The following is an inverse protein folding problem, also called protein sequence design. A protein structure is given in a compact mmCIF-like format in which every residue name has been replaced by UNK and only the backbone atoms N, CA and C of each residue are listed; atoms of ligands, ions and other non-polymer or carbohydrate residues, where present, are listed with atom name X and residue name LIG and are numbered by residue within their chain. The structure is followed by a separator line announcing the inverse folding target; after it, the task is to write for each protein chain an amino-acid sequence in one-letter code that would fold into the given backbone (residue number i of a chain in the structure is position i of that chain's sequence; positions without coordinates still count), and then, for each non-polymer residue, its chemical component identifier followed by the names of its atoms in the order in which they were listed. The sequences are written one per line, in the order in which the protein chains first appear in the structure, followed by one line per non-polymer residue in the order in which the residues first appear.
data_IF_540371027572
#
_entry.id   IF_540371027572
#
_cell.length_a   1.000
_cell.length_b   1.000
_cell.length_c   1.000
_cell.angle_alpha   90.00
_cell.angle_beta   90.00
_cell.angle_gamma   90.00
#
_symmetry.space_group_name_H-M   'P 1'
#
loop_
_entity.id
_entity.type
_entity.pdbx_description
1 polymer ?
#
# COMPACT_ATOMS: atom_id res chain seq x y z
N UNK A 1 -41.49 3.82 5.06
CA UNK A 1 -40.50 4.23 5.40
C UNK A 1 -40.02 4.03 3.90
N UNK A 2 -39.82 5.04 2.92
CA UNK A 2 -39.60 4.57 1.48
C UNK A 2 -38.08 4.73 1.42
N UNK A 3 -37.17 3.69 1.44
CA UNK A 3 -35.88 3.95 0.89
C UNK A 3 -35.43 5.03 0.07
N UNK A 4 -34.44 5.89 0.22
CA UNK A 4 -33.91 6.92 -0.81
C UNK A 4 -33.40 6.12 -1.88
N UNK A 5 -34.26 6.53 -3.18
CA UNK A 5 -33.39 6.25 -4.11
C UNK A 5 -32.20 6.90 -4.60
N UNK A 6 -31.31 6.18 -4.51
CA UNK A 6 -29.56 6.27 -5.26
C UNK A 6 -29.68 6.89 -6.29
N UNK A 7 -28.69 8.12 -7.14
CA UNK A 7 -28.85 8.71 -8.14
C UNK A 7 -27.30 8.31 -8.49
N UNK A 8 -27.91 8.27 -9.71
CA UNK A 8 -26.40 8.16 -11.16
C UNK A 8 -25.04 8.90 -10.31
N UNK A 9 -25.71 9.70 -10.05
CA UNK A 9 -24.07 10.99 -10.00
C UNK A 9 -23.81 10.53 -8.17
N UNK A 10 -24.45 10.24 -7.34
CA UNK A 10 -23.86 9.69 -6.60
C UNK A 10 -23.53 8.19 -6.14
N UNK A 11 -23.71 7.60 -7.04
CA UNK A 11 -23.23 6.02 -7.51
C UNK A 11 -22.15 6.17 -8.07
N UNK A 12 -22.35 7.29 -9.47
CA UNK A 12 -20.57 7.40 -9.99
C UNK A 12 -19.72 7.97 -9.25
N UNK A 13 -20.10 8.83 -7.94
CA UNK A 13 -18.71 9.93 -7.00
C UNK A 13 -18.25 8.67 -6.02
N UNK A 14 -19.34 7.94 -5.38
CA UNK A 14 -19.06 6.67 -4.28
C UNK A 14 -18.03 5.82 -5.05
N UNK A 15 -18.38 5.70 -6.33
CA UNK A 15 -17.27 4.40 -7.22
C UNK A 15 -16.13 4.72 -6.97
N UNK A 16 -16.14 6.51 -7.74
CA UNK A 16 -14.74 7.10 -7.49
C UNK A 16 -14.10 7.34 -6.87
N UNK A 17 -14.72 7.72 -5.44
CA UNK A 17 -13.97 7.52 -3.68
C UNK A 17 -13.60 6.27 -3.40
N UNK A 18 -14.31 5.13 -3.34
CA UNK A 18 -14.10 3.79 -3.15
C UNK A 18 -12.83 3.30 -3.83
N UNK A 19 -12.73 3.83 -5.11
CA UNK A 19 -11.79 3.45 -6.26
C UNK A 19 -10.38 3.93 -5.50
N UNK A 20 -10.53 5.12 -5.38
CA UNK A 20 -9.33 5.89 -4.55
C UNK A 20 -8.67 5.59 -3.37
N UNK A 21 -9.91 5.26 -2.82
CA UNK A 21 -9.32 4.97 -1.51
C UNK A 21 -8.91 3.30 -1.32
N UNK A 22 -9.30 2.46 -1.98
CA UNK A 22 -8.84 1.25 -2.47
C UNK A 22 -7.18 1.54 -3.17
N UNK A 23 -7.19 2.09 -3.82
CA UNK A 23 -5.89 2.16 -4.57
C UNK A 23 -4.71 2.95 -2.80
N UNK A 24 -5.41 3.95 -2.55
CA UNK A 24 -4.55 4.60 -1.17
C UNK A 24 -4.05 3.47 -0.57
N UNK A 25 -5.37 2.78 -0.36
CA UNK A 25 -4.96 2.01 1.41
C UNK A 25 -4.81 0.60 1.10
N UNK A 26 -4.95 0.05 -0.50
CA UNK A 26 -4.07 -1.22 -0.37
C UNK A 26 -3.87 -1.21 -1.99
N UNK A 27 -3.74 -1.11 -2.81
CA UNK A 27 -2.99 -1.37 -4.02
C UNK A 27 -1.45 -0.99 -3.86
N UNK A 28 -1.52 0.59 -3.50
CA UNK A 28 -0.07 1.32 -3.54
C UNK A 28 0.87 1.08 -2.40
N UNK A 29 -0.24 1.01 -1.31
CA UNK A 29 0.45 0.23 0.15
C UNK A 29 1.57 -0.96 -0.20
N UNK A 30 0.83 -2.08 -1.01
CA UNK A 30 1.12 -3.41 -0.85
C UNK A 30 2.57 -3.29 -1.99
N UNK A 31 1.85 -2.43 -2.92
CA UNK A 31 3.25 -2.27 -4.01
C UNK A 31 4.64 -1.61 -3.42
N UNK A 32 4.39 -0.86 -2.64
CA UNK A 32 5.86 0.38 -1.91
C UNK A 32 6.51 -0.80 -1.02
N UNK A 33 5.52 -1.78 -0.25
CA UNK A 33 6.13 -2.94 1.07
C UNK A 33 6.46 -3.40 0.05
N UNK A 34 6.34 -4.45 -1.39
CA UNK A 34 7.44 -5.44 -2.12
C UNK A 34 8.03 -4.09 -2.61
N UNK A 35 8.10 -3.24 -3.31
CA UNK A 35 9.16 -2.28 -3.56
C UNK A 35 10.58 -2.10 -2.79
N UNK A 36 9.98 -1.48 -1.72
CA UNK A 36 11.09 -1.35 -0.75
C UNK A 36 12.02 -2.93 0.11
N UNK A 37 11.39 -3.92 0.20
CA UNK A 37 11.54 -5.69 0.12
C UNK A 37 12.62 -5.25 -0.46
N UNK A 38 13.02 -5.57 -2.18
CA UNK A 38 13.88 -5.67 -2.91
C UNK A 38 14.48 -4.76 -3.12
N UNK A 39 14.56 -3.73 -2.80
CA UNK A 39 15.49 -2.25 -3.08
C UNK A 39 16.36 -1.79 -2.30
N UNK A 40 15.64 -2.03 -0.60
CA UNK A 40 16.10 -1.22 0.66
C UNK A 40 17.57 -1.54 0.76
N UNK A 41 18.48 -2.59 0.49
CA UNK A 41 19.52 -2.35 0.65
C UNK A 41 20.42 -1.86 -0.26
N UNK A 42 19.55 -1.96 -1.41
CA UNK A 42 20.35 -1.13 -3.10
C UNK A 42 20.15 0.07 -3.20
N UNK A 43 19.45 0.72 -2.43
CA UNK A 43 18.54 1.96 -2.63
C UNK A 43 19.88 3.08 -2.61
N UNK A 44 20.28 4.33 -3.36
CA UNK A 44 20.88 5.61 -3.24
C UNK A 44 19.97 6.26 -2.40
N UNK A 45 20.94 7.46 -1.98
CA UNK A 45 20.54 8.56 -1.19
C UNK A 45 19.17 9.22 -1.63
N UNK A 46 19.01 9.77 -2.94
CA UNK A 46 17.69 10.21 -3.56
C UNK A 46 16.81 9.69 -3.44
N UNK A 47 16.89 8.11 -4.10
CA UNK A 47 15.67 7.48 -3.99
C UNK A 47 15.45 7.58 -2.85
N UNK A 48 16.29 6.57 -1.69
CA UNK A 48 15.97 6.58 -0.08
C UNK A 48 14.92 7.65 0.41
N UNK A 49 15.38 9.13 -0.08
CA UNK A 49 14.70 10.37 0.27
C UNK A 49 13.32 10.19 0.00
N UNK A 50 13.04 10.09 -1.35
CA UNK A 50 11.77 9.82 -1.91
C UNK A 50 11.07 8.56 -1.59
N UNK A 51 11.69 7.73 -1.33
CA UNK A 51 10.77 6.42 -0.31
C UNK A 51 10.23 6.58 1.07
N UNK A 52 11.03 7.15 1.56
CA UNK A 52 10.53 7.92 2.98
C UNK A 52 9.19 9.07 3.02
N UNK A 53 9.45 9.67 1.53
CA UNK A 53 8.23 10.34 1.43
C UNK A 53 6.98 10.09 1.24
N UNK A 54 7.30 8.87 0.67
CA UNK A 54 6.19 8.32 -0.19
C UNK A 54 5.73 7.20 0.79
N UNK A 55 6.51 6.60 1.47
CA UNK A 55 6.24 5.60 3.15
C UNK A 55 5.07 6.55 3.50
N UNK A 56 5.46 7.71 4.05
CA UNK A 56 4.80 9.13 4.75
C UNK A 56 3.30 9.05 4.36
N UNK A 57 3.46 9.30 2.89
CA UNK A 57 1.75 9.88 2.28
C UNK A 57 1.19 8.26 2.21
N UNK A 58 1.56 7.33 2.62
CA UNK A 58 0.68 5.63 1.93
C UNK A 58 0.71 5.24 3.33
N UNK A 59 1.32 5.98 4.57
CA UNK A 59 1.71 5.51 5.72
C UNK A 59 0.26 4.67 6.62
N UNK A 60 -0.93 5.20 6.59
CA UNK A 60 -1.95 4.58 6.80
C UNK A 60 -2.11 3.29 6.29
N UNK A 61 -2.63 3.43 5.11
CA UNK A 61 -2.60 1.56 4.62
C UNK A 61 -1.07 0.45 4.51
N UNK A 62 -0.09 1.33 4.75
CA UNK A 62 0.96 0.43 5.00
C UNK A 62 0.67 -0.48 6.49
N UNK A 63 0.31 0.50 7.78
CA UNK A 63 0.03 0.35 9.14
C UNK A 63 -1.53 -0.97 8.60
N UNK A 64 -2.23 -0.98 7.82
CA UNK A 64 -2.90 -2.14 7.45
C UNK A 64 -2.32 -3.67 7.28
N UNK A 65 -1.68 -3.78 6.78
CA UNK A 65 -0.80 -4.73 6.50
C UNK A 65 0.01 -5.00 7.22
N UNK A 66 0.76 -4.39 7.70
CA UNK A 66 1.78 -4.15 8.93
C UNK A 66 1.75 -5.40 9.77
N UNK A 67 0.32 -6.45 9.92
CA UNK A 67 0.44 -7.84 10.83
C UNK A 67 0.04 -8.80 10.26
N UNK A 68 -0.02 -8.76 8.55
CA UNK A 68 0.11 -9.69 8.01
C UNK A 68 1.46 -10.04 7.22
N UNK A 69 1.86 -9.25 6.75
CA UNK A 69 3.62 -9.45 6.15
C UNK A 69 4.69 -9.55 7.29
N UNK A 70 5.16 -11.06 6.78
CA UNK A 70 6.86 -11.02 7.56
C UNK A 70 7.77 -11.14 6.36
N UNK A 71 8.92 -10.36 6.56
CA UNK A 71 9.71 -10.26 5.33
C UNK A 71 11.03 -10.93 6.71
N UNK A 72 10.97 -11.27 7.05
CA UNK A 72 11.84 -11.84 7.71
C UNK A 72 12.66 -13.03 7.02
N UNK A 73 14.25 -12.72 7.03
CA UNK A 73 15.16 -13.67 5.84
C UNK A 73 15.28 -14.67 5.91
N UNK A 74 14.83 -15.45 5.47
CA UNK A 74 14.91 -17.27 5.53
C UNK A 74 16.08 -17.51 5.89
N UNK A 75 16.32 -18.80 6.31
CA UNK A 75 16.99 -19.47 7.00
C UNK A 75 18.44 -20.00 5.39
N UNK A 76 19.89 -19.79 5.74
CA UNK A 76 20.69 -20.12 5.06
C UNK A 76 20.94 -21.34 5.05
N UNK A 77 20.86 -22.38 3.92
CA UNK A 77 21.39 -23.40 3.97
C UNK A 77 22.57 -24.00 4.02
N UNK A 78 22.93 -24.67 5.10
CA UNK A 78 24.21 -24.90 5.44
C UNK A 78 24.90 -25.88 4.97
N UNK A 79 24.21 -26.93 4.21
CA UNK A 79 24.41 -27.96 3.69
C UNK A 79 25.60 -27.35 2.54
N UNK A 80 27.05 -27.75 2.29
CA UNK A 80 27.98 -27.03 1.22
C UNK A 80 28.09 -28.31 0.54
#
# INVERSE_FOLDING_TARGET
MTMPELSNDFLLAAGAYIGIAGFYLVVVPLALIFYLRQRWYVAGSVERTLLYGVVFVFFPGMLLFSPFLNFRPQPRDLRS
#
